data_IF_385057133578
#
_entry.id   IF_385057133578
#
_cell.length_a   1.000
_cell.length_b   1.000
_cell.length_c   1.000
_cell.angle_alpha   90.00
_cell.angle_beta   90.00
_cell.angle_gamma   90.00
#
_symmetry.space_group_name_H-M   'P 1'
#
loop_
_entity.id
_entity.type
_entity.pdbx_description
1 polymer ?
#
# COMPACT_ATOMS: atom_id res chain seq x y z
N UNK A 1 -4.16 1.19 6.05
CA UNK A 1 -3.30 1.19 4.13
C UNK A 1 -3.11 -0.38 4.18
N UNK A 2 -3.76 -0.67 2.66
CA UNK A 2 -3.63 -2.04 2.41
C UNK A 2 -1.91 -2.73 2.90
N UNK A 3 -1.86 -3.91 3.04
CA UNK A 3 -0.57 -4.68 3.30
C UNK A 3 0.09 -5.52 2.42
N UNK A 4 0.90 -6.21 2.00
CA UNK A 4 1.56 -6.58 1.15
C UNK A 4 2.37 -7.66 1.55
N UNK A 5 2.94 -8.42 1.51
CA UNK A 5 4.23 -9.52 1.79
C UNK A 5 5.10 -9.73 0.94
N UNK A 6 6.42 -10.42 0.81
CA UNK A 6 7.16 -11.15 -0.34
C UNK A 6 8.23 -12.15 0.58
N UNK A 7 8.36 -12.98 0.55
CA UNK A 7 9.68 -13.37 1.16
C UNK A 7 10.02 -14.67 0.41
N UNK A 8 11.54 -14.66 -0.15
CA UNK A 8 12.11 -15.50 -1.09
C UNK A 8 11.31 -15.27 -2.20
N UNK A 9 10.94 -14.75 -2.84
CA UNK A 9 10.20 -14.97 -4.15
C UNK A 9 8.43 -15.40 -4.15
N UNK A 10 8.56 -15.64 -2.89
CA UNK A 10 7.03 -16.42 -2.03
C UNK A 10 6.29 -15.38 -1.98
N UNK A 11 5.13 -14.50 -2.89
CA UNK A 11 4.34 -13.69 -2.75
C UNK A 11 3.12 -13.96 -1.43
N UNK A 12 3.08 -13.43 -0.44
CA UNK A 12 2.46 -13.41 0.82
C UNK A 12 0.87 -12.95 0.72
N UNK A 13 0.22 -12.92 2.05
CA UNK A 13 -1.19 -12.62 1.64
C UNK A 13 -1.33 -10.69 1.43
N UNK A 14 -2.24 -10.46 0.84
CA UNK A 14 -2.61 -9.42 0.76
C UNK A 14 -4.24 -8.96 1.80
N UNK A 15 -3.99 -8.12 3.15
CA UNK A 15 -4.31 -7.78 3.83
C UNK A 15 -5.27 -6.68 3.23
N UNK A 16 -6.44 -5.93 2.93
CA UNK A 16 -7.46 -5.34 2.61
C UNK A 16 -7.65 -3.96 4.05
N UNK A 17 -8.40 -3.29 3.79
CA UNK A 17 -8.74 -2.09 4.47
C UNK A 17 -10.13 -1.88 4.52
N UNK A 18 -10.90 -2.67 5.38
CA UNK A 18 -12.37 -2.36 5.70
C UNK A 18 -12.79 -1.03 5.98
N UNK A 19 -13.24 -0.46 5.48
CA UNK A 19 -14.34 0.70 6.04
C UNK A 19 -15.75 0.44 6.29
N UNK A 20 -16.14 0.93 6.88
CA UNK A 20 -17.88 0.35 7.36
C UNK A 20 -18.53 2.27 7.27
N UNK A 21 -19.66 2.24 6.32
CA UNK A 21 -20.52 3.63 6.60
C UNK A 21 -21.75 3.38 7.11
N UNK A 22 -22.17 4.05 8.04
CA UNK A 22 -23.47 4.29 8.98
C UNK A 22 -24.64 4.94 7.32
N UNK A 23 -25.84 4.32 7.85
CA UNK A 23 -27.12 5.25 7.03
C UNK A 23 -28.11 5.30 8.29
N UNK A 24 -28.05 4.87 9.72
CA UNK A 24 -28.71 4.88 10.57
C UNK A 24 -29.99 6.07 10.48
N UNK A 25 -29.06 7.47 9.93
CA UNK A 25 -29.78 8.40 9.84
C UNK A 25 -30.42 8.70 8.79
N UNK A 26 -30.33 8.19 7.82
CA UNK A 26 -30.92 8.47 6.14
C UNK A 26 -32.37 8.09 6.37
N UNK A 27 -33.20 9.32 6.12
CA UNK A 27 -34.69 9.62 5.93
C UNK A 27 -35.03 9.33 4.55
N UNK A 28 -36.65 9.53 4.64
CA UNK A 28 -36.85 9.81 3.20
C UNK A 28 -38.50 10.49 3.78
N UNK A 29 -39.08 11.25 3.25
CA UNK A 29 -40.13 12.11 3.31
C UNK A 29 -41.69 11.07 2.68
N UNK A 30 -40.89 10.11 1.69
CA UNK A 30 -42.30 9.13 0.84
C UNK A 30 -41.79 7.54 1.12
N UNK A 31 -40.97 7.69 2.48
CA UNK A 31 -40.84 6.11 2.74
C UNK A 31 -39.65 5.86 3.65
N UNK A 32 -39.66 4.36 4.20
CA UNK A 32 -38.31 3.94 4.84
C UNK A 32 -37.41 3.62 3.49
N UNK A 33 -36.21 3.74 3.91
CA UNK A 33 -35.14 3.30 3.34
C UNK A 33 -35.01 2.05 3.19
N UNK A 34 -35.35 1.29 1.66
CA UNK A 34 -35.21 -0.32 2.04
C UNK A 34 -33.86 -0.54 1.17
N UNK A 35 -33.23 0.14 0.41
CA UNK A 35 -31.57 -0.23 0.01
C UNK A 35 -30.42 0.61 -0.25
N UNK A 36 -29.36 0.63 0.85
CA UNK A 36 -28.02 1.25 0.52
C UNK A 36 -26.81 0.88 -0.62
N UNK A 37 -26.54 1.46 -1.42
CA UNK A 37 -25.13 0.77 -2.18
C UNK A 37 -24.10 2.01 -1.55
N UNK A 38 -22.82 0.87 -1.97
CA UNK A 38 -22.08 1.60 -1.81
C UNK A 38 -20.94 1.55 -3.38
N UNK A 39 -20.30 2.36 -3.91
CA UNK A 39 -19.34 2.34 -5.32
C UNK A 39 -18.37 2.91 -4.88
N UNK A 40 -17.37 2.03 -5.46
CA UNK A 40 -16.01 1.96 -4.24
C UNK A 40 -15.30 3.03 -4.99
N UNK A 41 -15.05 3.11 -6.18
CA UNK A 41 -14.18 4.03 -7.45
C UNK A 41 -13.48 2.95 -7.04
N UNK A 42 -12.87 2.01 -7.10
CA UNK A 42 -11.93 1.04 -7.24
C UNK A 42 -12.14 -0.22 -8.52
N UNK A 43 -12.73 0.32 -9.68
CA UNK A 43 -13.12 -0.57 -10.41
C UNK A 43 -13.75 -1.94 -10.27
N UNK A 44 -14.22 -1.73 -8.89
CA UNK A 44 -15.19 -3.13 -8.58
C UNK A 44 -16.67 -2.21 -8.50
N UNK A 45 -17.35 -3.89 -8.92
CA UNK A 45 -18.65 -3.54 -8.78
C UNK A 45 -19.04 -3.18 -7.45
N UNK A 46 -20.39 -2.17 -7.91
CA UNK A 46 -21.15 -1.95 -6.51
C UNK A 46 -21.68 -2.93 -5.56
N UNK A 47 -21.52 -2.65 -4.39
CA UNK A 47 -21.92 -3.61 -3.14
C UNK A 47 -23.13 -2.80 -2.52
N UNK A 48 -24.43 -3.73 -2.20
CA UNK A 48 -25.86 -3.35 -2.24
C UNK A 48 -25.64 -4.10 -0.58
N UNK A 49 -26.94 -3.06 0.45
CA UNK A 49 -27.28 -3.26 1.62
C UNK A 49 -28.63 -3.67 2.28
N UNK A 50 -28.99 -4.25 3.28
CA UNK A 50 -30.30 -3.95 3.83
C UNK A 50 -30.00 -2.93 4.87
N UNK A 51 -30.98 -1.79 4.51
CA UNK A 51 -30.88 -0.30 6.09
C UNK A 51 -31.57 -1.68 7.63
N UNK A 52 -32.61 -2.69 6.98
CA UNK A 52 -33.33 -3.27 8.29
C UNK A 52 -31.97 -3.53 8.86
N UNK A 53 -30.96 -4.97 8.69
CA UNK A 53 -29.96 -5.04 9.13
C UNK A 53 -29.05 -4.17 9.44
N UNK A 54 -28.90 -3.64 10.41
CA UNK A 54 -28.35 -2.69 11.06
C UNK A 54 -28.11 -1.06 10.59
N UNK A 55 -28.44 -1.16 9.46
CA UNK A 55 -28.23 0.24 8.32
C UNK A 55 -26.58 0.38 8.27
N UNK A 56 -25.62 -0.55 8.37
CA UNK A 56 -24.08 -0.16 8.50
C UNK A 56 -23.67 -1.18 7.24
N UNK A 57 -23.16 -0.52 6.35
CA UNK A 57 -23.04 -1.49 5.51
C UNK A 57 -20.94 -1.13 4.87
N UNK A 58 -20.24 -1.99 5.06
CA UNK A 58 -19.07 -2.10 4.73
C UNK A 58 -18.35 -2.67 3.51
N UNK A 59 -17.55 -2.24 3.15
CA UNK A 59 -16.29 -2.65 1.85
C UNK A 59 -15.19 -2.19 2.35
N UNK A 60 -14.20 -3.68 1.92
CA UNK A 60 -12.59 -3.77 1.89
C UNK A 60 -12.22 -3.19 0.47
N UNK A 61 -11.42 -2.56 0.20
CA UNK A 61 -10.04 -1.80 -0.74
C UNK A 61 -9.06 -3.30 -0.24
N UNK A 62 -8.43 -3.44 -1.33
CA UNK A 62 -7.15 -4.26 -1.55
C UNK A 62 -6.13 -3.30 -2.51
N UNK A 63 -6.51 -2.70 -2.83
CA UNK A 63 -5.34 -1.40 -3.43
C UNK A 63 -5.25 0.02 -2.74
N UNK A 64 -4.34 0.43 -3.36
CA UNK A 64 -4.16 1.66 -2.61
C UNK A 64 -4.95 2.82 -3.65
N UNK A 65 -5.06 4.50 -2.99
CA UNK A 65 -5.84 5.34 -3.79
C UNK A 65 -6.06 6.04 -2.87
N UNK A 66 -7.08 7.24 -3.77
CA UNK A 66 -8.03 7.97 -2.99
C UNK A 66 -9.30 8.03 -3.65
N UNK A 67 -9.80 6.79 -3.46
CA UNK A 67 -11.51 7.32 -3.93
C UNK A 67 -12.30 7.86 -3.51
N UNK A 68 -12.92 7.82 -4.98
CA UNK A 68 -14.18 8.99 -4.85
C UNK A 68 -15.63 8.09 -4.81
N UNK A 69 -15.38 7.47 -3.74
CA UNK A 69 -17.29 6.50 -2.89
C UNK A 69 -18.00 7.10 -3.34
N UNK A 70 -19.30 6.79 -4.06
CA UNK A 70 -20.72 7.61 -4.43
C UNK A 70 -21.50 6.28 -3.27
N UNK A 71 -21.94 6.97 -2.55
CA UNK A 71 -23.20 6.21 -1.15
C UNK A 71 -24.10 6.80 -1.50
N UNK A 72 -25.58 5.50 -1.88
CA UNK A 72 -26.77 6.05 -2.70
C UNK A 72 -27.31 5.47 -1.11
N UNK A 73 -28.79 6.03 -1.35
CA UNK A 73 -29.67 5.11 -0.54
C UNK A 73 -31.05 5.31 -1.12
N UNK A 74 -31.55 4.52 -1.20
CA UNK A 74 -33.27 4.48 -1.99
C UNK A 74 -34.12 3.80 -1.16
N UNK A 75 -35.54 4.56 -1.36
CA UNK A 75 -36.26 4.23 -0.64
C UNK A 75 -37.74 3.64 -1.32
N UNK A 76 -38.51 2.91 0.03
CA UNK A 76 -39.49 2.12 -0.86
C UNK A 76 -40.25 2.75 -1.89
N UNK A 77 -40.54 3.98 -2.35
CA UNK A 77 -40.81 4.19 -3.26
C UNK A 77 -40.40 4.34 -4.66
N UNK A 78 -38.86 4.27 -4.33
CA UNK A 78 -37.99 3.89 -5.47
C UNK A 78 -37.19 5.22 -5.92
N UNK A 79 -37.37 6.31 -4.84
CA UNK A 79 -36.85 7.50 -5.09
C UNK A 79 -34.94 7.64 -4.42
N UNK A 80 -34.30 7.84 -5.23
CA UNK A 80 -32.69 7.72 -4.74
C UNK A 80 -32.16 9.28 -4.36
N UNK A 81 -31.60 8.89 -3.32
CA UNK A 81 -29.86 9.92 -3.64
C UNK A 81 -29.31 9.70 -2.98
N UNK A 82 -27.49 10.49 -3.64
CA UNK A 82 -26.48 9.90 -3.89
C UNK A 82 -25.46 11.06 -2.77
N UNK A 83 -24.37 10.60 -2.29
CA UNK A 83 -23.77 11.59 -1.68
C UNK A 83 -22.05 10.79 -2.39
N UNK A 84 -21.28 11.99 -2.64
CA UNK A 84 -19.89 11.01 -3.02
C UNK A 84 -19.09 11.40 -1.32
N UNK A 85 -18.20 10.64 -1.26
CA UNK A 85 -17.26 11.05 -0.17
C UNK A 85 -15.79 10.37 -0.44
N UNK A 86 -14.60 10.95 -0.35
CA UNK A 86 -12.98 10.76 -0.55
C UNK A 86 -12.54 10.24 0.14
N UNK A 87 -12.40 9.02 0.41
CA UNK A 87 -11.42 7.80 1.09
C UNK A 87 -9.89 7.40 0.61
N UNK A 88 -8.96 7.69 1.42
CA UNK A 88 -7.62 7.62 1.21
C UNK A 88 -7.40 6.08 1.70
N UNK A 89 -6.37 5.20 1.19
CA UNK A 89 -6.00 4.27 1.63
C UNK A 89 -4.81 3.80 1.08
N UNK A 90 -3.67 4.20 1.78
CA UNK A 90 -2.15 3.90 1.43
C UNK A 90 -1.84 2.48 1.48
N UNK A 91 -0.59 2.49 1.23
CA UNK A 91 -0.13 0.70 0.80
C UNK A 91 1.45 0.63 1.78
N UNK A 92 1.44 -0.35 2.15
CA UNK A 92 2.68 -0.76 2.77
C UNK A 92 2.90 -2.04 2.93
N UNK A 93 4.20 -2.13 2.03
CA UNK A 93 4.74 -3.90 1.35
C UNK A 93 5.95 -4.10 2.55
N UNK A 94 6.04 -5.27 2.92
CA UNK A 94 7.21 -5.81 3.59
C UNK A 94 7.92 -6.79 2.40
N UNK A 95 8.91 -7.10 1.89
CA UNK A 95 9.71 -7.96 1.41
C UNK A 95 10.94 -8.43 1.84
N UNK A 96 11.13 -9.42 1.61
CA UNK A 96 12.56 -10.05 2.19
C UNK A 96 13.20 -11.13 1.14
N UNK A 97 14.33 -11.19 1.44
CA UNK A 97 15.43 -12.21 0.58
C UNK A 97 16.26 -12.71 1.78
N UNK A 98 16.49 -14.12 1.74
CA UNK A 98 17.53 -14.66 2.62
C UNK A 98 18.71 -15.33 1.79
N UNK A 99 19.99 -15.49 2.33
CA UNK A 99 20.88 -16.09 1.70
C UNK A 99 21.24 -15.52 0.37
N UNK A 100 21.02 -14.28 -0.27
CA UNK A 100 21.13 -13.53 -1.42
C UNK A 100 22.67 -13.23 -2.03
N UNK A 101 22.91 -13.40 -3.23
CA UNK A 101 23.99 -12.30 -3.51
C UNK A 101 23.47 -10.58 -4.07
N UNK A 102 21.89 -10.89 -4.49
CA UNK A 102 21.45 -10.06 -4.89
C UNK A 102 19.89 -9.72 -4.96
N UNK A 103 18.83 -8.70 -5.02
CA UNK A 103 17.69 -8.85 -4.30
C UNK A 103 16.89 -7.91 -5.34
N UNK A 104 15.75 -8.16 -6.07
CA UNK A 104 14.99 -7.04 -6.64
C UNK A 104 13.68 -6.80 -6.62
N UNK A 105 13.12 -6.70 -6.20
CA UNK A 105 11.86 -6.01 -6.46
C UNK A 105 10.91 -4.55 -6.46
N UNK A 106 9.94 -5.50 -7.38
CA UNK A 106 8.81 -4.09 -8.17
C UNK A 106 7.83 -4.05 -7.32
N UNK A 107 7.42 -3.12 -7.21
CA UNK A 107 5.88 -2.62 -6.63
C UNK A 107 5.43 -1.38 -7.45
N UNK A 108 4.10 -1.41 -8.03
CA UNK A 108 3.16 -0.77 -8.14
C UNK A 108 2.75 0.75 -7.79
N UNK A 109 3.14 1.92 -8.28
CA UNK A 109 2.43 3.06 -7.55
C UNK A 109 1.69 3.69 -8.20
N UNK A 110 0.98 3.18 -9.49
CA UNK A 110 -0.50 3.34 -10.04
C UNK A 110 -1.49 3.72 -8.77
N UNK A 111 -2.22 4.90 -9.30
CA UNK A 111 -3.79 4.45 -8.32
C UNK A 111 -4.86 3.95 -8.52
N UNK A 112 -5.44 3.28 -8.19
CA UNK A 112 -6.56 2.38 -8.55
C UNK A 112 -7.80 3.21 -8.66
N UNK A 113 -8.06 4.56 -7.88
CA UNK A 113 -9.21 5.57 -8.51
C UNK A 113 -9.19 5.23 -9.96
N UNK A 114 -10.97 5.30 -10.67
CA UNK A 114 -11.12 5.42 -11.82
C UNK A 114 -10.61 6.03 -12.55
N UNK A 115 -9.98 7.66 -12.13
CA UNK A 115 -9.47 8.69 -12.69
C UNK A 115 -7.95 8.71 -12.61
N UNK A 116 -7.01 7.80 -11.85
CA UNK A 116 -5.89 7.59 -11.91
C UNK A 116 -5.45 8.74 -10.93
N UNK A 117 -6.15 9.29 -10.27
CA UNK A 117 -5.40 10.70 -9.54
C UNK A 117 -6.61 11.49 -7.93
N UNK A 118 -6.13 11.56 -7.19
CA UNK A 118 -4.31 12.49 -7.26
C UNK A 118 -3.46 11.01 -7.08
N UNK A 119 -2.23 11.84 -7.85
CA UNK A 119 -0.83 10.43 -7.18
C UNK A 119 -0.80 10.27 -6.10
N UNK A 120 0.09 9.45 -5.39
CA UNK A 120 0.79 9.36 -4.44
C UNK A 120 1.60 10.34 -3.77
N UNK A 121 1.69 11.21 -2.82
CA UNK A 121 2.46 12.08 -2.35
C UNK A 121 4.28 11.52 -2.01
N UNK A 122 4.28 10.73 -1.55
CA UNK A 122 5.46 10.15 -1.03
C UNK A 122 6.10 8.60 -1.85
N UNK A 123 6.66 8.10 -1.92
CA UNK A 123 7.18 6.44 -2.02
C UNK A 123 8.14 6.56 -0.29
N UNK A 124 7.91 5.75 0.43
CA UNK A 124 9.29 5.92 1.70
C UNK A 124 10.14 4.63 1.71
N UNK A 125 11.34 4.24 1.96
CA UNK A 125 11.53 3.08 2.14
C UNK A 125 12.49 2.26 3.11
N UNK A 126 12.46 1.72 3.55
CA UNK A 126 13.63 1.44 4.83
C UNK A 126 14.38 -0.15 4.45
N UNK A 127 15.51 -0.35 3.84
CA UNK A 127 16.16 -1.32 3.17
C UNK A 127 16.79 -1.71 4.38
N UNK A 128 17.21 -2.90 5.06
CA UNK A 128 18.24 -3.59 5.85
C UNK A 128 18.66 -4.86 5.21
N UNK A 129 20.09 -4.59 5.36
CA UNK A 129 21.11 -6.13 4.64
C UNK A 129 21.49 -6.23 5.97
N UNK A 130 21.29 -7.69 6.06
CA UNK A 130 22.53 -8.08 7.13
C UNK A 130 23.09 -8.67 6.22
N UNK A 131 24.39 -9.03 6.96
CA UNK A 131 25.89 -9.95 6.01
C UNK A 131 25.53 -11.15 7.47
N UNK A 132 25.42 -12.12 7.08
CA UNK A 132 25.56 -13.20 8.31
C UNK A 132 26.99 -13.56 9.29
N UNK A 133 26.72 -13.84 9.99
CA UNK A 133 27.96 -14.34 10.90
C UNK A 133 28.47 -15.49 10.75
N UNK A 134 30.13 -15.60 10.07
CA UNK A 134 30.60 -16.52 9.63
C UNK A 134 31.00 -17.16 10.79
N UNK A 135 31.04 -18.78 10.49
CA UNK A 135 31.51 -19.93 11.46
C UNK A 135 33.14 -19.86 11.84
N UNK A 136 33.29 -20.01 13.23
CA UNK A 136 34.89 -19.98 13.24
C UNK A 136 35.94 -20.23 12.77
N UNK A 137 35.59 -21.46 12.04
CA UNK A 137 36.19 -22.51 11.13
C UNK A 137 35.94 -22.24 9.84
N UNK A 138 35.81 -21.33 9.43
CA UNK A 138 35.28 -21.31 7.92
C UNK A 138 35.83 -19.62 7.41
N UNK A 139 35.48 -18.71 8.44
CA UNK A 139 35.30 -17.20 8.72
C UNK A 139 34.48 -16.59 7.80
N UNK A 140 34.14 -15.28 7.29
CA UNK A 140 33.11 -15.10 6.57
C UNK A 140 33.50 -13.23 6.35
N UNK A 141 33.60 -12.65 5.30
CA UNK A 141 33.77 -11.37 4.24
C UNK A 141 33.04 -10.66 4.71
N UNK A 142 33.66 -9.14 4.77
CA UNK A 142 32.63 -8.42 5.11
C UNK A 142 32.09 -7.77 3.59
N UNK A 143 30.58 -7.94 3.48
CA UNK A 143 30.03 -7.45 2.00
C UNK A 143 29.91 -5.74 1.78
N UNK A 144 30.11 -5.76 0.52
CA UNK A 144 29.90 -4.40 -0.15
C UNK A 144 28.56 -4.65 -0.71
N UNK A 145 27.87 -4.05 -0.45
CA UNK A 145 26.20 -3.53 -0.45
C UNK A 145 26.34 -1.95 -1.36
N UNK A 146 25.06 -2.41 -2.67
CA UNK A 146 25.28 -1.49 -3.20
C UNK A 146 23.10 -1.28 -3.21
N UNK A 147 22.51 -0.46 -2.79
CA UNK A 147 21.19 -0.06 -3.07
C UNK A 147 20.98 0.65 -4.13
N UNK A 148 19.50 0.59 -5.00
CA UNK A 148 19.28 1.65 -6.09
C UNK A 148 17.60 1.21 -6.38
N UNK A 149 17.53 2.40 -6.39
CA UNK A 149 15.67 2.57 -7.21
C UNK A 149 15.55 3.16 -8.30
N UNK A 150 14.81 2.68 -8.97
CA UNK A 150 14.31 3.06 -10.53
C UNK A 150 13.28 3.40 -10.29
N UNK A 151 12.82 4.38 -11.23
CA UNK A 151 11.42 5.11 -11.38
C UNK A 151 10.64 3.64 -12.47
N UNK A 152 9.79 4.00 -13.06
CA UNK A 152 8.99 3.32 -14.28
C UNK A 152 9.54 3.59 -15.90
N UNK A 153 10.86 4.53 -15.62
CA UNK A 153 11.29 4.45 -17.03
C UNK A 153 12.63 4.28 -17.16
N UNK A 154 12.83 3.30 -15.60
CA UNK A 154 13.92 2.47 -15.73
C UNK A 154 15.19 3.68 -15.63
N UNK A 155 14.67 4.91 -14.88
CA UNK A 155 15.86 5.72 -14.48
C UNK A 155 16.05 5.00 -13.11
N UNK A 156 17.51 5.76 -12.49
CA UNK A 156 18.39 5.53 -11.31
C UNK A 156 17.19 6.91 -10.61
N UNK A 157 16.88 7.16 -9.44
CA UNK A 157 16.43 8.46 -8.84
C UNK A 157 16.77 8.51 -7.53
N UNK A 158 17.44 7.26 -6.91
CA UNK A 158 18.20 6.94 -5.74
C UNK A 158 19.27 6.11 -5.95
N UNK A 159 20.02 6.12 -4.48
CA UNK A 159 21.36 4.64 -4.76
C UNK A 159 22.13 5.26 -3.22
N UNK A 160 22.54 4.08 -2.90
CA UNK A 160 23.32 4.49 -1.76
C UNK A 160 24.55 3.19 -1.26
N UNK A 161 25.32 3.00 -1.20
CA UNK A 161 26.39 2.04 -0.96
C UNK A 161 27.08 1.65 0.45
N UNK A 162 27.64 0.83 0.62
CA UNK A 162 27.73 0.33 2.31
C UNK A 162 28.65 -0.82 2.08
N UNK A 163 29.69 -0.97 3.33
CA UNK A 163 30.34 -2.19 3.44
C UNK A 163 29.89 -2.39 4.86
N UNK A 164 29.28 -3.82 4.97
CA UNK A 164 28.58 -4.64 6.34
C UNK A 164 29.87 -5.23 6.75
N UNK A 165 30.00 -4.94 8.25
CA UNK A 165 31.24 -5.75 8.68
C UNK A 165 30.55 -7.58 8.58
N UNK A 166 31.54 -8.72 9.02
CA UNK A 166 30.87 -10.03 9.40
C UNK A 166 29.83 -10.22 10.49
N UNK A 167 28.76 -10.45 10.52
CA UNK A 167 27.89 -10.36 11.65
C UNK A 167 27.11 -9.06 12.15
N UNK A 168 27.47 -7.74 11.26
CA UNK A 168 26.41 -6.58 10.97
C UNK A 168 25.27 -6.72 10.40
N UNK A 169 25.28 -5.30 10.40
CA UNK A 169 24.03 -4.82 9.26
C UNK A 169 23.87 -3.19 9.49
N UNK A 170 23.42 -2.83 7.77
CA UNK A 170 23.22 -1.46 7.77
C UNK A 170 22.15 -1.36 6.97
N UNK A 171 20.83 -0.31 7.26
CA UNK A 171 20.04 0.44 6.53
C UNK A 171 19.93 1.19 5.86
N UNK A 172 19.36 1.47 4.43
CA UNK A 172 19.38 2.66 3.31
C UNK A 172 17.59 3.19 4.09
N UNK A 173 17.76 4.49 4.83
CA UNK A 173 16.46 5.08 4.67
C UNK A 173 16.73 6.51 3.32
N UNK A 174 15.39 5.90 2.65
CA UNK A 174 15.06 6.52 1.56
C UNK A 174 13.80 7.38 1.43
N UNK A 175 13.39 8.63 0.89
CA UNK A 175 11.99 8.75 0.31
C UNK A 175 12.00 10.03 -1.02
N UNK A 176 11.34 9.41 -1.60
CA UNK A 176 10.64 10.22 -2.80
C UNK A 176 9.70 10.45 -3.05
N UNK A 177 9.27 12.27 -3.36
CA UNK A 177 8.18 12.85 -3.33
C UNK A 177 7.86 13.26 -4.90
N UNK A 178 8.87 12.68 -6.01
CA UNK A 178 8.65 13.13 -7.59
C UNK A 178 8.22 11.48 -7.99
N UNK A 179 6.73 11.69 -8.15
CA UNK A 179 6.08 10.30 -8.24
C UNK A 179 5.12 10.07 -9.66
N UNK A 180 5.96 9.27 -10.17
CA UNK A 180 5.23 8.99 -11.46
C UNK A 180 4.45 7.84 -11.53
N UNK A 181 3.46 7.44 -12.37
CA UNK A 181 2.91 6.50 -12.26
C UNK A 181 3.95 4.89 -12.62
N UNK A 182 3.20 3.69 -12.53
CA UNK A 182 3.82 3.04 -12.81
C UNK A 182 4.36 2.00 -11.82
N UNK A 183 5.40 0.83 -12.19
CA UNK A 183 6.27 -0.43 -11.35
C UNK A 183 7.69 0.71 -11.16
N UNK A 184 7.78 0.74 -9.74
CA UNK A 184 9.24 1.57 -8.95
C UNK A 184 10.04 -0.50 -8.97
N UNK A 185 11.13 -0.78 -8.83
CA UNK A 185 12.21 -1.29 -8.81
C UNK A 185 12.96 -0.86 -7.46
N UNK A 186 12.93 -1.70 -6.52
CA UNK A 186 14.36 -1.38 -5.56
C UNK A 186 15.46 -2.65 -5.66
N UNK A 187 16.54 -2.42 -6.40
CA UNK A 187 17.57 -3.64 -6.36
C UNK A 187 18.39 -3.32 -4.68
N UNK A 188 18.95 -4.46 -4.52
CA UNK A 188 20.27 -4.47 -3.51
C UNK A 188 20.64 -5.56 -4.32
N UNK A 189 22.73 -4.95 -4.42
CA UNK A 189 23.81 -6.06 -5.19
C UNK A 189 24.92 -6.14 -3.97
N UNK A 190 25.19 -7.68 -3.93
CA UNK A 190 26.52 -7.75 -3.25
C UNK A 190 27.41 -7.43 -4.15
N UNK A 191 28.75 -7.08 -4.06
CA UNK A 191 29.78 -7.16 -4.72
C UNK A 191 30.38 -8.80 -4.67
N UNK A 192 31.28 -9.14 -5.68
CA UNK A 192 31.35 -10.64 -6.40
C UNK A 192 32.05 -11.54 -5.32
N UNK A 193 32.78 -10.39 -3.84
CA UNK A 193 33.65 -10.75 -3.08
C UNK A 193 32.87 -10.90 -1.42
N UNK A 194 32.01 -10.26 -1.80
CA UNK A 194 31.07 -10.19 -0.17
C UNK A 194 29.99 -11.96 -0.38
N UNK A 195 29.51 -11.81 1.45
CA UNK A 195 29.22 -13.01 2.01
C UNK A 195 27.52 -12.86 0.99
N UNK A 196 26.33 -14.12 0.84
CA UNK A 196 25.53 -14.04 0.38
C UNK A 196 24.37 -13.11 2.11
N UNK A 197 23.81 -12.54 1.67
CA UNK A 197 22.97 -11.69 2.53
C UNK A 197 21.53 -11.99 2.51
N UNK A 198 20.99 -11.13 3.67
CA UNK A 198 19.83 -11.51 3.89
C UNK A 198 19.35 -10.12 4.12
N UNK A 199 17.85 -9.41 3.14
CA UNK A 199 17.92 -8.45 2.77
C UNK A 199 15.91 -8.21 3.65
N UNK A 200 16.16 -6.99 4.14
CA UNK A 200 14.51 -6.72 4.68
C UNK A 200 14.31 -5.63 4.20
N UNK A 201 13.36 -5.33 3.31
CA UNK A 201 12.78 -3.88 2.69
C UNK A 201 11.45 -3.50 3.47
N UNK A 202 11.56 -2.64 4.01
CA UNK A 202 9.65 -1.82 4.11
C UNK A 202 9.85 -0.89 3.30
N UNK A 203 8.57 -0.68 2.25
CA UNK A 203 8.51 0.43 1.67
C UNK A 203 6.95 0.64 1.96
N UNK A 204 6.78 1.98 2.26
CA UNK A 204 5.30 3.23 2.11
C UNK A 204 5.12 3.80 1.17
N UNK A 205 3.67 3.60 0.34
CA UNK A 205 3.39 4.32 -0.36
C UNK A 205 2.27 5.37 0.24
N UNK A 206 2.37 6.77 0.22
CA UNK A 206 1.23 6.98 1.08
C UNK A 206 0.69 8.33 0.22
N UNK A 207 -0.75 8.63 0.36
CA UNK A 207 -0.86 10.02 -0.28
C UNK A 207 -1.33 11.10 0.75
N UNK A 208 -1.31 12.02 -0.06
CA UNK A 208 -1.30 13.61 0.99
C UNK A 208 -2.19 13.56 2.32
N UNK A 209 -1.77 13.81 3.49
CA UNK A 209 -2.86 14.03 4.64
C UNK A 209 -4.03 14.96 4.36
N UNK A 210 -4.80 14.54 4.75
CA UNK A 210 -6.69 15.59 4.31
C UNK A 210 -6.78 15.03 2.88
N UNK A 211 -6.51 14.27 1.86
CA UNK A 211 -6.67 13.51 0.95
C UNK A 211 -7.98 13.05 0.82
N UNK A 212 -8.37 12.35 1.69
CA UNK A 212 -9.94 11.82 2.19
C UNK A 212 -10.67 13.28 3.04
N UNK A 213 -12.02 12.64 2.97
CA UNK A 213 -13.06 13.56 3.56
C UNK A 213 -13.10 13.08 5.13
N UNK A 214 -13.16 14.18 6.17
CA UNK A 214 -13.59 14.29 7.76
C UNK A 214 -14.28 13.25 7.54
N UNK A 215 -14.78 12.26 8.54
CA UNK A 215 -15.20 11.15 9.02
C UNK A 215 -16.76 12.16 9.54
N UNK A 216 -17.40 11.78 9.18
CA UNK A 216 -19.09 12.94 10.22
C UNK A 216 -19.35 12.21 11.17
N UNK A 217 -18.84 12.93 11.74
CA UNK A 217 -19.22 12.68 13.13
C UNK A 217 -20.99 12.70 13.40
N UNK A 218 -20.99 11.06 14.21
CA UNK A 218 -22.57 10.50 14.87
C UNK A 218 -23.19 12.19 15.60
N UNK A 219 -24.33 12.76 15.61
CA UNK A 219 -24.78 13.68 16.35
C UNK A 219 -24.39 12.96 17.57
N UNK A 220 -24.73 13.48 19.05
CA UNK A 220 -24.84 13.05 20.28
C UNK A 220 -26.93 12.84 20.59
#
# INVERSE_FOLDING_TARGET
MVETSENNGQTGPTTGVELSFDFADTTSDDGSITKVIIEPDDGSDPVEGDPSDDAVISYTWLTHGVFEVTLTAEDSGGNSHSIMVKVKIDMHIVWSDTNTASASQTFDVTSDCSDGMPMPDRITISSTVENPQGNFLTGSANSDVTWSLNNPSDEEIGSNTGTIADGGDETWDYTSRDIVEGFWTLNVDVAENGDDVSVDNDVTIAYAEGAEDPTNPRPE
#
